data_IF_682944584886
#
_entry.id   IF_682944584886
#
_cell.length_a   1.000
_cell.length_b   1.000
_cell.length_c   1.000
_cell.angle_alpha   90.00
_cell.angle_beta   90.00
_cell.angle_gamma   90.00
#
_symmetry.space_group_name_H-M   'P 1'
#
loop_
_entity.id
_entity.type
_entity.pdbx_description
1 polymer ?
#
# COMPACT_ATOMS: atom_id res chain seq x y z
N UNK A 1 32.17 -18.27 18.95
CA UNK A 1 31.34 -18.22 21.00
C UNK A 1 30.53 -18.60 19.73
N UNK A 2 29.60 -19.63 20.70
CA UNK A 2 28.04 -19.94 20.98
C UNK A 2 26.76 -18.92 20.95
N UNK A 3 26.76 -18.17 20.52
CA UNK A 3 25.59 -16.98 20.83
C UNK A 3 24.55 -18.06 20.76
N UNK A 4 24.02 -18.07 22.20
CA UNK A 4 22.78 -18.50 22.64
C UNK A 4 21.61 -17.78 22.37
N UNK A 5 20.89 -18.42 21.52
CA UNK A 5 19.71 -17.91 20.65
C UNK A 5 18.33 -17.06 21.92
N UNK A 6 18.77 -17.09 23.24
CA UNK A 6 18.08 -15.93 23.98
C UNK A 6 18.26 -14.33 24.03
N UNK A 7 19.24 -13.92 22.68
CA UNK A 7 19.33 -12.31 22.41
C UNK A 7 18.95 -12.01 21.36
N UNK A 8 18.21 -12.56 20.81
CA UNK A 8 17.51 -11.88 19.26
C UNK A 8 16.28 -11.69 19.34
N UNK A 9 15.75 -10.71 20.10
CA UNK A 9 14.67 -9.85 20.46
C UNK A 9 13.70 -9.35 19.43
N UNK A 10 14.01 -9.06 18.22
CA UNK A 10 13.27 -8.37 16.72
C UNK A 10 14.46 -8.69 15.76
N UNK A 11 13.53 -8.16 14.53
CA UNK A 11 14.13 -8.40 13.06
C UNK A 11 15.13 -7.30 12.84
N UNK A 12 14.95 -6.41 13.54
CA UNK A 12 16.12 -5.48 13.31
C UNK A 12 17.27 -5.79 13.94
N UNK A 13 17.58 -6.83 15.32
CA UNK A 13 18.15 -7.26 15.43
C UNK A 13 19.20 -8.27 15.06
N UNK A 14 18.17 -8.93 14.48
CA UNK A 14 18.65 -10.02 13.19
C UNK A 14 19.56 -9.65 12.16
N UNK A 15 18.89 -8.76 11.48
CA UNK A 15 19.88 -8.39 10.37
C UNK A 15 20.89 -7.01 10.80
N UNK A 16 20.54 -6.40 11.95
CA UNK A 16 21.89 -5.82 12.64
C UNK A 16 23.20 -6.73 12.43
N UNK A 17 22.87 -8.00 13.50
CA UNK A 17 23.09 -9.53 13.73
C UNK A 17 24.30 -9.13 12.52
N UNK A 18 23.84 -9.75 11.24
CA UNK A 18 24.34 -9.84 10.09
C UNK A 18 25.10 -9.07 9.40
N UNK A 19 25.46 -7.75 10.05
CA UNK A 19 25.89 -6.78 8.75
C UNK A 19 25.04 -5.84 7.94
N UNK A 20 24.10 -6.57 8.13
CA UNK A 20 23.20 -5.98 6.81
C UNK A 20 22.32 -4.43 6.91
N UNK A 21 22.41 -4.34 5.84
CA UNK A 21 22.34 -2.54 5.39
C UNK A 21 20.24 -3.10 4.88
N UNK A 22 19.34 -2.55 5.75
CA UNK A 22 17.79 -2.66 5.03
C UNK A 22 16.90 -1.97 5.23
N UNK A 23 16.03 -1.95 4.49
CA UNK A 23 14.73 -0.73 4.56
C UNK A 23 13.52 -1.45 4.51
N UNK A 24 12.63 -1.06 5.58
CA UNK A 24 11.49 -1.58 5.78
C UNK A 24 9.90 -0.98 5.26
N UNK A 25 9.09 -1.73 4.54
CA UNK A 25 8.10 -1.31 3.76
C UNK A 25 6.85 -1.82 4.04
N UNK A 26 5.51 -0.93 4.46
CA UNK A 26 4.46 -1.30 4.29
C UNK A 26 3.91 -2.15 2.83
N UNK A 27 3.87 -2.53 2.76
CA UNK A 27 2.77 -3.98 1.40
C UNK A 27 1.44 -3.96 1.43
N UNK A 28 0.48 -3.88 2.08
CA UNK A 28 -0.60 -4.07 2.42
C UNK A 28 -1.58 -2.97 2.28
N UNK A 29 -1.69 -1.89 2.26
CA UNK A 29 -2.80 -0.43 1.77
C UNK A 29 -1.75 -0.49 0.61
N UNK A 30 -1.15 0.15 0.83
CA UNK A 30 -0.23 0.69 -0.32
C UNK A 30 1.30 0.40 0.03
N UNK A 31 2.26 0.81 -0.86
CA UNK A 31 3.63 0.16 -1.02
C UNK A 31 4.41 2.00 -0.07
N UNK A 32 4.25 1.59 1.34
CA UNK A 32 5.09 2.52 2.53
C UNK A 32 5.98 2.41 2.68
N UNK A 33 7.19 3.60 2.98
CA UNK A 33 8.01 2.95 3.56
C UNK A 33 8.23 3.52 4.80
N UNK A 34 8.51 2.30 6.08
CA UNK A 34 8.69 2.57 7.69
C UNK A 34 9.73 2.96 7.52
N UNK A 35 10.25 4.00 8.65
CA UNK A 35 11.67 4.73 9.08
C UNK A 35 11.89 3.25 10.09
N UNK A 36 12.60 2.95 10.09
CA UNK A 36 13.76 2.39 11.20
C UNK A 36 13.75 2.21 12.72
N UNK A 37 13.42 3.74 13.18
CA UNK A 37 12.71 4.10 14.59
C UNK A 37 11.21 4.38 14.48
N UNK A 38 10.58 3.94 13.71
CA UNK A 38 9.41 3.36 13.77
C UNK A 38 9.03 1.80 13.53
N UNK A 39 10.15 1.45 13.17
CA UNK A 39 9.57 -0.31 13.04
C UNK A 39 9.78 -0.92 14.11
N UNK A 40 11.76 0.18 14.67
CA UNK A 40 11.45 -0.53 15.98
C UNK A 40 10.93 -0.20 17.19
N UNK A 41 9.91 0.80 17.49
CA UNK A 41 9.00 1.01 18.12
C UNK A 41 7.42 -0.10 18.12
N UNK A 42 7.66 -0.30 16.51
CA UNK A 42 6.39 -1.48 16.37
C UNK A 42 7.00 -2.66 16.89
N UNK A 43 8.06 -3.31 15.99
CA UNK A 43 9.05 -4.40 17.19
C UNK A 43 8.60 -4.21 18.75
N UNK A 44 9.12 -3.48 19.25
CA UNK A 44 8.43 -3.54 20.71
C UNK A 44 7.44 -3.33 21.63
N UNK A 45 6.36 -3.47 20.77
CA UNK A 45 5.08 -3.00 21.02
C UNK A 45 4.66 -1.47 21.58
N UNK A 46 5.26 -0.70 21.10
CA UNK A 46 5.42 0.82 21.89
C UNK A 46 4.28 1.44 20.51
N UNK A 47 4.29 1.07 19.45
CA UNK A 47 3.21 1.44 18.80
C UNK A 47 2.98 0.56 17.99
N UNK A 48 1.09 1.35 17.58
CA UNK A 48 0.13 0.69 16.67
C UNK A 48 0.77 0.27 15.38
N UNK A 49 0.93 -0.60 14.42
CA UNK A 49 1.11 -0.91 13.38
C UNK A 49 0.38 -0.26 12.34
N UNK A 50 1.06 1.07 11.44
CA UNK A 50 0.33 2.44 11.33
C UNK A 50 -0.79 1.75 10.09
N UNK A 51 -0.85 0.66 9.06
CA UNK A 51 -1.33 0.11 7.88
C UNK A 51 -1.91 -1.40 8.19
N UNK A 52 -2.89 -1.03 9.35
CA UNK A 52 -3.20 -2.77 9.32
C UNK A 52 -4.17 -2.92 8.19
N UNK A 53 -3.90 -4.46 7.65
CA UNK A 53 -5.30 -5.20 6.92
C UNK A 53 -5.52 -6.56 7.35
N UNK A 54 -6.80 -6.29 7.77
CA UNK A 54 -7.40 -8.02 8.44
C UNK A 54 -6.73 -8.44 9.30
N UNK A 55 -6.24 -7.71 10.21
CA UNK A 55 -5.52 -7.96 11.41
C UNK A 55 -4.65 -8.45 11.63
N UNK A 56 -3.68 -8.13 10.31
CA UNK A 56 -2.45 -8.12 9.94
C UNK A 56 -1.18 -6.84 9.14
N UNK A 57 -0.07 -7.10 9.92
CA UNK A 57 0.90 -6.08 9.50
C UNK A 57 1.60 -7.05 7.96
N UNK A 58 1.26 -6.75 7.01
CA UNK A 58 1.86 -6.68 5.39
C UNK A 58 3.58 -6.03 5.68
N UNK A 59 4.44 -6.84 5.55
CA UNK A 59 5.65 -6.59 5.97
C UNK A 59 6.94 -7.07 3.95
N UNK A 60 7.17 -5.65 3.89
CA UNK A 60 8.42 -5.85 2.98
C UNK A 60 10.13 -5.64 3.33
N UNK A 61 11.18 -6.64 3.86
CA UNK A 61 12.08 -6.27 4.23
C UNK A 61 12.78 -6.35 2.97
N UNK A 62 13.77 -5.50 2.82
CA UNK A 62 14.67 -5.44 1.64
C UNK A 62 16.08 -5.07 2.13
N UNK A 63 17.08 -6.13 2.33
CA UNK A 63 18.17 -6.00 2.94
C UNK A 63 19.45 -6.08 2.15
N UNK A 64 20.64 -5.71 2.31
CA UNK A 64 21.78 -6.17 1.46
C UNK A 64 23.19 -6.12 2.20
N UNK A 65 24.38 -6.55 1.85
CA UNK A 65 25.53 -6.26 2.53
C UNK A 65 26.03 -5.04 1.80
N UNK A 66 27.11 -4.20 3.11
CA UNK A 66 27.52 -3.26 2.21
C UNK A 66 28.39 -2.80 1.07
N UNK A 67 28.97 -4.45 0.41
CA UNK A 67 29.65 -4.54 -0.49
C UNK A 67 29.20 -5.18 -1.78
N UNK A 68 27.87 -5.81 -1.31
CA UNK A 68 27.05 -6.18 -2.73
C UNK A 68 26.04 -5.50 -3.73
N UNK A 69 25.87 -5.22 -4.45
CA UNK A 69 24.92 -4.69 -5.65
C UNK A 69 23.68 -5.42 -5.60
N UNK A 70 23.49 -6.66 -4.70
CA UNK A 70 22.30 -7.67 -4.70
C UNK A 70 21.53 -7.41 -3.50
N UNK A 71 20.49 -7.02 -3.58
CA UNK A 71 19.63 -6.92 -2.64
C UNK A 71 18.80 -8.05 -2.43
N UNK A 72 18.25 -8.81 -1.01
CA UNK A 72 17.15 -9.77 -0.64
C UNK A 72 15.85 -8.90 -0.36
N UNK A 73 14.85 -9.62 -0.74
CA UNK A 73 13.59 -9.37 -0.32
C UNK A 73 12.95 -10.85 0.41
N UNK A 74 12.41 -10.20 2.03
CA UNK A 74 11.80 -10.82 2.93
C UNK A 74 10.04 -10.61 2.42
N UNK A 75 9.40 -10.86 2.51
CA UNK A 75 7.34 -10.94 2.23
C UNK A 75 6.76 -11.51 3.68
N UNK A 76 6.60 -10.42 4.94
CA UNK A 76 6.21 -11.04 6.18
C UNK A 76 4.78 -10.90 6.60
N UNK A 77 4.10 -11.68 7.14
CA UNK A 77 2.91 -11.41 7.56
C UNK A 77 2.65 -11.88 9.01
N UNK A 78 2.49 -10.87 10.14
CA UNK A 78 2.82 -11.22 11.65
C UNK A 78 1.17 -10.43 11.96
N UNK A 79 0.83 -11.06 12.66
CA UNK A 79 -0.68 -11.12 13.35
C UNK A 79 -0.49 -9.76 14.03
N UNK A 80 -1.43 -9.05 14.33
CA UNK A 80 -1.37 -7.40 15.19
C UNK A 80 -2.74 -8.14 16.55
N UNK A 81 -2.90 -7.44 17.54
CA UNK A 81 -3.60 -7.71 18.35
C UNK A 81 -4.74 -6.57 18.69
N UNK A 82 -5.92 -7.01 18.83
CA UNK A 82 -7.01 -5.70 19.24
C UNK A 82 -6.40 -4.05 19.54
N UNK A 83 -5.32 -3.79 19.82
CA UNK A 83 -4.62 -2.54 19.89
C UNK A 83 -4.06 -2.21 18.65
N UNK A 84 -3.72 -3.42 18.02
CA UNK A 84 -3.03 -2.79 16.64
C UNK A 84 -1.75 -3.14 16.52
N UNK A 85 -1.06 -3.85 17.99
CA UNK A 85 0.48 -4.06 18.20
C UNK A 85 0.87 -5.21 17.58
N UNK A 86 1.72 -5.59 17.48
CA UNK A 86 2.53 -7.09 16.72
C UNK A 86 2.61 -7.58 17.83
N UNK A 87 2.40 -8.66 17.38
CA UNK A 87 2.06 -9.93 18.43
C UNK A 87 3.48 -10.81 18.23
N UNK A 88 4.31 -10.28 19.64
CA UNK A 88 5.68 -10.73 20.31
C UNK A 88 5.64 -12.16 20.13
N UNK A 89 5.37 -13.09 19.97
CA UNK A 89 5.33 -14.67 20.08
C UNK A 89 5.47 -15.08 18.72
N UNK A 90 4.62 -14.42 17.77
CA UNK A 90 4.61 -14.71 16.14
C UNK A 90 5.99 -13.67 15.54
N UNK A 91 6.21 -12.60 16.07
CA UNK A 91 7.60 -12.46 15.25
C UNK A 91 8.85 -13.03 16.00
N UNK A 92 8.80 -13.57 17.67
CA UNK A 92 9.60 -14.21 18.20
C UNK A 92 9.69 -16.04 17.23
N UNK A 93 8.80 -16.20 17.03
CA UNK A 93 8.72 -17.66 16.44
C UNK A 93 9.58 -17.63 14.97
N UNK A 94 9.27 -15.86 14.00
CA UNK A 94 9.38 -16.16 12.71
C UNK A 94 11.28 -15.64 12.98
N UNK A 95 11.34 -15.04 13.89
CA UNK A 95 13.27 -14.75 14.05
C UNK A 95 13.80 -16.18 14.14
N UNK A 96 13.22 -17.05 14.85
CA UNK A 96 13.87 -18.41 15.69
C UNK A 96 14.09 -19.14 14.30
N UNK A 97 12.90 -19.09 13.30
CA UNK A 97 13.16 -20.24 12.05
C UNK A 97 14.14 -19.91 11.37
N UNK A 98 14.02 -18.51 11.10
CA UNK A 98 15.04 -17.96 10.54
C UNK A 98 16.79 -18.15 10.56
N UNK A 99 17.14 -18.19 11.83
CA UNK A 99 18.30 -18.32 12.80
C UNK A 99 18.63 -19.49 12.41
N UNK A 100 17.75 -20.48 12.70
CA UNK A 100 17.72 -21.79 12.22
C UNK A 100 18.15 -22.55 10.86
N UNK A 101 17.37 -21.66 9.57
CA UNK A 101 17.79 -21.92 8.77
C UNK A 101 18.89 -21.47 8.03
N UNK A 102 19.35 -20.03 8.27
CA UNK A 102 20.55 -19.01 7.70
C UNK A 102 21.38 -18.93 8.56
N UNK A 103 21.43 -19.10 9.65
CA UNK A 103 22.41 -18.87 10.68
C UNK A 103 22.50 -17.48 10.67
N UNK A 104 24.14 -17.15 11.14
CA UNK A 104 24.46 -15.63 11.33
C UNK A 104 24.46 -15.19 10.57
N UNK A 105 24.82 -15.70 8.75
CA UNK A 105 24.53 -14.93 7.54
C UNK A 105 23.45 -15.25 6.68
N UNK A 106 22.97 -14.07 6.83
CA UNK A 106 21.40 -13.91 6.07
C UNK A 106 21.58 -13.81 4.66
N UNK A 107 23.01 -13.83 4.22
CA UNK A 107 23.08 -13.43 2.58
C UNK A 107 23.72 -14.80 1.67
N UNK A 108 23.97 -16.04 2.58
CA UNK A 108 24.28 -16.83 2.00
C UNK A 108 23.29 -17.49 1.14
N UNK A 109 23.61 -18.12 -0.28
CA UNK A 109 22.61 -19.03 -0.49
C UNK A 109 22.23 -19.98 0.05
N UNK A 110 21.09 -20.47 0.87
CA UNK A 110 20.86 -21.65 1.85
C UNK A 110 20.65 -22.78 0.90
N UNK A 111 21.18 -24.24 1.24
CA UNK A 111 21.45 -25.04 1.25
C UNK A 111 19.64 -25.94 0.68
N UNK A 112 19.60 -26.97 0.04
CA UNK A 112 17.91 -27.10 -0.23
C UNK A 112 17.35 -27.37 0.91
N UNK A 113 17.63 -28.20 2.30
CA UNK A 113 17.09 -27.91 3.53
C UNK A 113 16.83 -27.14 4.54
N UNK A 114 18.03 -26.06 4.01
CA UNK A 114 17.51 -24.81 4.62
C UNK A 114 16.54 -24.05 3.41
N UNK A 115 16.38 -23.95 2.12
CA UNK A 115 15.26 -23.28 1.50
C UNK A 115 13.86 -24.05 1.87
N UNK A 116 13.85 -25.43 2.60
CA UNK A 116 12.39 -26.40 2.70
C UNK A 116 12.15 -25.24 4.07
N UNK A 117 12.86 -25.25 5.10
CA UNK A 117 12.88 -24.68 5.90
C UNK A 117 12.10 -23.14 5.88
N UNK A 118 13.00 -22.29 5.10
CA UNK A 118 12.27 -20.98 5.13
C UNK A 118 10.74 -20.84 4.27
N UNK A 119 10.82 -22.08 3.42
CA UNK A 119 9.40 -22.09 2.36
C UNK A 119 8.11 -22.73 3.10
N UNK A 120 8.28 -23.18 4.66
CA UNK A 120 7.86 -23.69 5.69
C UNK A 120 7.47 -22.64 6.55
N UNK A 121 7.90 -21.76 6.61
CA UNK A 121 8.11 -20.38 7.68
C UNK A 121 6.22 -19.95 7.38
N UNK A 122 5.78 -19.97 8.33
CA UNK A 122 3.93 -19.72 8.20
C UNK A 122 3.91 -18.20 8.08
N UNK A 123 4.83 -17.34 8.63
CA UNK A 123 4.94 -15.64 8.45
C UNK A 123 5.27 -15.06 6.70
N UNK A 124 5.54 -16.60 5.88
CA UNK A 124 5.81 -15.66 4.83
C UNK A 124 4.59 -16.27 3.65
N UNK A 125 4.70 -14.84 2.71
CA UNK A 125 3.71 -14.53 1.99
C UNK A 125 4.02 -14.75 0.45
N UNK A 126 3.85 -14.57 -0.40
CA UNK A 126 3.81 -14.57 -2.66
C UNK A 126 2.64 -12.63 -2.27
N UNK A 127 3.58 -12.24 -2.11
CA UNK A 127 2.38 -11.04 -3.05
C UNK A 127 2.11 -11.04 -4.36
N UNK A 128 1.24 -10.05 -4.70
CA UNK A 128 0.70 -10.07 -5.98
C UNK A 128 1.49 -9.81 -6.87
N UNK A 129 1.29 -9.62 -8.28
CA UNK A 129 2.79 -9.37 -9.19
C UNK A 129 2.64 -7.69 -8.85
N UNK A 130 1.48 -7.38 -8.98
CA UNK A 130 1.66 -5.55 -9.19
C UNK A 130 2.25 -4.79 -7.60
N UNK A 131 2.50 -5.90 -6.60
CA UNK A 131 2.78 -5.39 -5.54
C UNK A 131 4.74 -5.63 -5.43
N UNK A 132 4.50 -7.03 -5.61
CA UNK A 132 6.09 -7.06 -6.32
C UNK A 132 6.87 -6.24 -7.33
N UNK A 133 6.17 -5.49 -7.86
CA UNK A 133 6.76 -4.83 -9.03
C UNK A 133 6.80 -3.39 -8.20
N UNK A 134 6.11 -2.91 -7.63
CA UNK A 134 6.31 -1.64 -6.79
C UNK A 134 7.04 -1.69 -5.64
N UNK A 135 7.38 -2.75 -5.25
CA UNK A 135 8.68 -3.21 -4.37
C UNK A 135 10.04 -3.02 -4.83
N UNK A 136 9.94 -3.81 -6.12
CA UNK A 136 11.17 -3.51 -6.86
C UNK A 136 11.75 -2.17 -7.50
N UNK A 137 10.56 -1.38 -7.98
CA UNK A 137 10.80 -0.04 -8.21
C UNK A 137 11.20 0.43 -6.90
N UNK A 138 10.42 0.68 -5.81
CA UNK A 138 10.63 1.59 -4.59
C UNK A 138 12.18 0.77 -4.13
N UNK A 139 12.83 0.13 -4.22
CA UNK A 139 14.35 -0.80 -3.51
C UNK A 139 15.05 -0.11 -4.51
N UNK A 140 14.71 -0.19 -5.94
CA UNK A 140 16.19 0.10 -6.63
C UNK A 140 16.16 1.55 -7.10
N UNK A 141 15.06 2.53 -6.64
CA UNK A 141 15.31 3.75 -6.16
C UNK A 141 15.40 4.47 -5.25
N UNK A 142 15.64 3.67 -4.47
CA UNK A 142 15.95 4.14 -2.67
C UNK A 142 17.16 3.82 -2.79
N UNK A 143 17.61 3.02 -3.77
CA UNK A 143 18.89 2.62 -3.58
C UNK A 143 20.12 2.83 -4.54
N UNK A 144 19.45 4.25 -5.20
CA UNK A 144 19.99 4.59 -6.67
C UNK A 144 20.15 3.82 -7.77
N UNK A 145 19.79 2.32 -7.94
CA UNK A 145 20.08 1.65 -8.85
C UNK A 145 19.64 2.02 -10.00
N UNK A 146 19.94 1.41 -11.45
CA UNK A 146 19.68 1.12 -12.27
C UNK A 146 18.20 0.52 -12.24
N UNK A 147 17.25 0.95 -13.36
CA UNK A 147 16.00 0.64 -13.50
C UNK A 147 16.02 -0.73 -14.45
N UNK A 148 14.56 -1.53 -14.13
CA UNK A 148 15.01 -2.70 -14.62
C UNK A 148 14.84 -2.78 -16.32
N UNK A 149 15.47 -3.87 -16.93
CA UNK A 149 15.46 -3.93 -18.43
C UNK A 149 14.00 -3.86 -18.77
N UNK A 150 12.87 -3.53 -18.20
CA UNK A 150 11.54 -2.85 -18.72
C UNK A 150 10.86 -1.85 -18.33
N UNK A 151 11.72 -0.80 -17.83
CA UNK A 151 11.97 0.43 -17.66
C UNK A 151 11.62 1.31 -19.01
N UNK A 152 13.15 1.16 -20.20
CA UNK A 152 13.29 2.30 -20.86
C UNK A 152 11.81 1.45 -22.48
N UNK A 153 11.91 0.04 -22.07
CA UNK A 153 10.30 0.23 -23.20
C UNK A 153 9.13 0.72 -22.80
N UNK A 154 8.86 0.72 -21.36
CA UNK A 154 7.78 1.05 -20.78
C UNK A 154 7.28 3.06 -21.18
N UNK A 155 8.70 3.64 -20.69
CA UNK A 155 8.74 4.65 -20.93
C UNK A 155 8.81 5.67 -22.21
N UNK A 156 9.24 4.64 -23.35
CA UNK A 156 9.38 5.04 -24.50
C UNK A 156 7.93 4.70 -25.24
N UNK A 157 7.19 3.43 -25.05
CA UNK A 157 6.03 3.26 -24.97
C UNK A 157 4.88 4.79 -24.80
N UNK A 158 4.88 5.08 -23.66
CA UNK A 158 4.42 6.31 -22.72
C UNK A 158 4.89 7.68 -23.41
N UNK A 159 5.76 8.02 -24.50
CA UNK A 159 6.00 8.71 -25.12
C UNK A 159 5.61 8.68 -26.37
N UNK A 160 4.48 8.13 -26.67
CA UNK A 160 3.38 7.74 -27.87
C UNK A 160 4.54 7.62 -28.64
N UNK A 161 5.56 7.47 -29.26
CA UNK A 161 6.10 7.78 -30.36
C UNK A 161 6.19 6.21 -30.97
N UNK A 162 5.80 4.77 -30.51
CA UNK A 162 5.21 3.67 -31.22
C UNK A 162 3.69 3.73 -31.25
N UNK A 163 2.70 4.57 -31.47
CA UNK A 163 1.73 4.99 -31.24
C UNK A 163 0.74 3.79 -30.09
N UNK A 164 -0.12 4.50 -29.32
CA UNK A 164 -0.66 3.81 -28.22
C UNK A 164 -1.58 2.25 -28.65
N UNK A 165 -1.32 1.75 -29.33
CA UNK A 165 -1.91 0.61 -29.87
C UNK A 165 -0.64 -0.67 -29.35
N UNK A 166 0.71 -0.32 -29.58
CA UNK A 166 2.06 -1.17 -29.36
C UNK A 166 1.95 -1.23 -28.15
N UNK A 167 1.20 -1.53 -27.25
CA UNK A 167 1.13 -2.14 -25.95
C UNK A 167 1.34 -3.42 -25.34
N UNK A 168 1.56 -4.52 -26.14
CA UNK A 168 1.83 -5.77 -26.29
C UNK A 168 2.68 -6.18 -25.09
N UNK A 169 3.88 -5.35 -25.24
CA UNK A 169 5.15 -5.74 -24.81
C UNK A 169 5.41 -4.83 -23.55
N UNK A 170 4.88 -4.02 -23.43
CA UNK A 170 4.44 -3.29 -21.87
C UNK A 170 4.22 -3.66 -20.32
N UNK A 171 4.76 -4.43 -19.78
CA UNK A 171 5.00 -5.40 -18.80
C UNK A 171 4.76 -4.42 -17.53
N UNK A 172 4.24 -4.80 -16.59
CA UNK A 172 4.42 -4.59 -15.32
C UNK A 172 5.02 -3.83 -14.73
N UNK A 173 6.74 -4.19 -14.55
CA UNK A 173 7.02 -4.19 -14.12
C UNK A 173 8.10 -2.56 -14.33
N UNK A 174 7.54 -2.99 -16.07
CA UNK A 174 8.33 -1.06 -16.75
C UNK A 174 7.44 -0.10 -16.25
N UNK A 175 5.87 -0.26 -16.13
CA UNK A 175 5.37 0.63 -15.79
C UNK A 175 5.63 0.85 -14.35
N UNK A 176 5.90 0.05 -13.10
CA UNK A 176 5.98 0.51 -12.13
C UNK A 176 7.30 1.11 -12.39
N UNK A 177 8.37 0.81 -12.54
CA UNK A 177 9.53 1.29 -12.66
C UNK A 177 9.61 2.99 -12.93
N UNK A 178 8.64 3.03 -14.38
CA UNK A 178 8.00 4.59 -14.81
C UNK A 178 7.65 5.41 -13.50
N UNK A 179 6.45 4.57 -13.07
CA UNK A 179 5.75 5.54 -11.45
C UNK A 179 6.67 5.94 -11.01
N UNK A 180 7.58 4.76 -10.42
CA UNK A 180 8.73 5.46 -9.04
C UNK A 180 9.54 6.02 -9.54
N UNK A 181 9.75 6.76 -10.95
CA UNK A 181 10.94 7.86 -11.92
C UNK A 181 10.20 8.86 -12.10
N UNK A 182 9.04 9.14 -11.80
CA UNK A 182 8.25 10.11 -12.30
C UNK A 182 8.69 11.93 -12.52
N UNK A 183 10.34 11.93 -11.08
CA UNK A 183 10.76 12.70 -11.19
C UNK A 183 11.85 12.69 -11.93
N UNK A 184 12.43 11.86 -12.48
CA UNK A 184 13.43 11.61 -13.46
C UNK A 184 13.14 11.92 -15.08
N UNK A 185 14.15 11.91 -15.99
CA UNK A 185 13.81 12.18 -17.76
C UNK A 185 12.74 12.77 -17.92
N UNK A 186 12.08 14.17 -17.59
CA UNK A 186 10.50 14.23 -17.64
C UNK A 186 9.21 13.49 -17.71
N UNK A 187 9.42 12.47 -16.68
CA UNK A 187 9.02 10.82 -16.72
C UNK A 187 6.74 11.82 -16.44
N UNK A 188 7.11 13.26 -15.46
CA UNK A 188 5.85 13.45 -15.66
C UNK A 188 5.22 14.20 -15.88
N UNK A 189 5.68 14.81 -17.55
CA UNK A 189 5.59 15.64 -18.43
C UNK A 189 4.99 14.27 -19.55
N UNK A 190 5.65 13.59 -19.99
CA UNK A 190 5.55 12.46 -20.41
C UNK A 190 3.75 11.80 -20.43
N UNK A 191 3.85 11.79 -19.23
CA UNK A 191 2.56 10.65 -18.04
C UNK A 191 1.07 11.84 -18.46
N UNK A 192 1.55 12.83 -18.45
CA UNK A 192 0.41 14.24 -18.33
C UNK A 192 -0.09 14.23 -19.43
N UNK A 193 0.99 14.03 -20.93
CA UNK A 193 0.29 13.91 -21.94
C UNK A 193 0.13 12.82 -22.90
N UNK A 194 0.11 11.26 -22.03
CA UNK A 194 0.01 10.07 -22.51
C UNK A 194 -1.70 9.61 -22.05
N UNK A 195 -1.80 10.21 -20.93
CA UNK A 195 -2.92 9.82 -19.51
C UNK A 195 -4.17 9.91 -20.87
N UNK A 196 -4.88 10.73 -21.49
CA UNK A 196 -6.01 10.29 -22.08
C UNK A 196 -6.29 9.68 -23.03
N UNK A 197 -5.11 9.08 -23.50
CA UNK A 197 -4.76 8.18 -24.60
C UNK A 197 -4.60 6.84 -24.60
N UNK A 198 -4.10 6.19 -23.17
CA UNK A 198 -3.69 5.36 -22.75
C UNK A 198 -4.80 4.20 -23.34
N UNK A 199 -5.14 3.12 -23.29
CA UNK A 199 -6.14 2.17 -23.33
C UNK A 199 -5.78 1.73 -22.14
N UNK A 200 -6.65 0.36 -21.77
CA UNK A 200 -7.28 0.39 -20.61
C UNK A 200 -6.14 -0.97 -20.08
N UNK A 201 -5.23 -1.38 -20.78
CA UNK A 201 -4.62 -2.61 -20.63
C UNK A 201 -3.19 -2.08 -20.30
N UNK A 202 -2.97 -0.68 -20.73
CA UNK A 202 -1.96 0.33 -19.88
C UNK A 202 -2.02 0.75 -18.75
N UNK A 203 -3.81 1.75 -19.07
CA UNK A 203 -3.78 2.71 -17.64
C UNK A 203 -4.43 1.76 -17.03
N UNK A 204 -4.88 1.01 -16.59
CA UNK A 204 -5.25 0.07 -15.19
C UNK A 204 -4.13 -0.42 -14.37
N UNK A 205 -3.24 -1.48 -15.10
CA UNK A 205 -1.69 -1.63 -14.25
C UNK A 205 -0.79 -0.81 -14.26
N UNK A 206 -1.06 0.67 -15.03
CA UNK A 206 -0.19 1.80 -14.47
C UNK A 206 -0.94 2.71 -13.12
N UNK A 207 -2.11 2.79 -13.22
CA UNK A 207 -2.76 3.51 -11.82
C UNK A 207 -2.62 2.46 -10.90
N UNK A 208 -2.46 1.51 -11.27
CA UNK A 208 -1.63 0.40 -9.95
C UNK A 208 -0.63 0.58 -9.04
N UNK A 209 0.22 1.14 -10.17
CA UNK A 209 1.92 1.24 -10.05
C UNK A 209 1.43 3.04 -9.06
N UNK A 210 0.73 3.92 -9.82
CA UNK A 210 0.64 5.67 -9.11
C UNK A 210 0.15 5.59 -8.07
N UNK A 211 -0.68 4.46 -7.38
CA UNK A 211 -1.10 4.50 -6.25
C UNK A 211 -0.44 4.30 -5.18
N UNK A 212 1.32 4.15 -5.30
CA UNK A 212 2.38 3.82 -4.34
C UNK A 212 2.85 4.90 -4.47
N UNK A 213 3.01 6.08 -5.32
CA UNK A 213 3.57 7.20 -5.67
C UNK A 213 2.95 8.47 -5.19
N UNK A 214 4.16 9.52 -4.88
CA UNK A 214 3.05 10.59 -4.62
C UNK A 214 3.02 11.52 -6.01
N UNK A 215 2.13 12.09 -6.37
CA UNK A 215 2.44 12.79 -7.78
C UNK A 215 2.16 14.04 -7.88
N UNK A 216 2.80 14.34 -8.97
CA UNK A 216 2.96 15.91 -9.20
C UNK A 216 1.49 16.74 -9.77
N UNK A 217 1.32 17.94 -9.68
CA UNK A 217 -0.08 18.36 -9.36
C UNK A 217 -0.46 18.55 -10.83
N UNK A 218 0.40 18.63 -11.81
CA UNK A 218 -0.36 18.54 -13.56
C UNK A 218 -0.93 17.05 -13.68
N UNK A 219 -0.06 15.87 -12.91
CA UNK A 219 -0.89 14.67 -13.54
C UNK A 219 -1.61 14.21 -12.87
N UNK A 220 -2.24 15.02 -11.21
CA UNK A 220 -3.49 14.68 -10.64
C UNK A 220 -4.21 15.43 -10.96
N UNK A 221 -4.08 16.59 -11.64
CA UNK A 221 -4.95 16.97 -12.65
C UNK A 221 -5.37 16.39 -13.88
N UNK A 222 -4.79 15.81 -14.81
CA UNK A 222 -5.09 14.91 -15.92
C UNK A 222 -5.85 13.97 -15.39
N UNK A 223 -5.27 13.45 -14.46
CA UNK A 223 -5.92 11.79 -13.46
C UNK A 223 -7.69 12.50 -13.43
N UNK A 224 -7.71 13.63 -12.77
CA UNK A 224 -9.41 13.91 -12.26
C UNK A 224 -9.80 13.93 -13.68
N UNK A 225 -9.21 14.86 -14.45
CA UNK A 225 -9.96 15.01 -16.66
C UNK A 225 -10.67 13.73 -16.78
N UNK A 226 -9.38 13.06 -16.78
CA UNK A 226 -9.42 11.56 -17.33
C UNK A 226 -10.90 10.58 -16.38
N UNK A 227 -10.49 10.70 -15.37
CA UNK A 227 -12.19 10.23 -14.44
C UNK A 227 -12.76 10.67 -15.00
N UNK A 228 -13.15 11.69 -15.01
CA UNK A 228 -14.90 12.40 -15.52
C UNK A 228 -15.03 11.98 -16.54
N UNK A 229 -14.14 12.10 -17.76
CA UNK A 229 -14.47 11.20 -18.69
C UNK A 229 -14.94 10.01 -18.82
N UNK A 230 -14.16 8.92 -17.96
CA UNK A 230 -14.34 7.92 -17.89
C UNK A 230 -15.76 7.71 -17.00
N UNK A 231 -16.19 8.11 -16.20
CA UNK A 231 -17.31 8.23 -15.63
C UNK A 231 -18.67 8.81 -16.85
N UNK A 232 -18.20 9.64 -17.34
CA UNK A 232 -19.53 10.48 -18.52
C UNK A 232 -19.99 8.83 -19.63
N UNK A 233 -18.91 8.20 -20.07
CA UNK A 233 -18.49 6.97 -20.22
C UNK A 233 -19.14 6.03 -20.06
N UNK A 234 -19.60 5.68 -18.85
CA UNK A 234 -19.85 4.54 -17.73
C UNK A 234 -18.80 3.61 -18.00
N UNK A 235 -17.85 3.42 -18.21
CA UNK A 235 -16.29 2.40 -17.85
C UNK A 235 -15.76 2.70 -16.69
N UNK A 236 -17.17 2.11 -15.84
CA UNK A 236 -16.16 1.55 -14.45
C UNK A 236 -14.73 1.57 -14.08
N UNK A 237 -14.53 0.17 -14.89
CA UNK A 237 -12.92 -0.17 -14.43
C UNK A 237 -11.60 0.93 -14.70
N UNK A 238 -11.89 1.64 -15.72
CA UNK A 238 -11.50 2.85 -16.03
C UNK A 238 -11.09 3.99 -14.71
N UNK A 239 -12.83 4.46 -14.12
CA UNK A 239 -12.48 5.18 -13.47
C UNK A 239 -12.78 4.48 -12.20
N UNK A 240 -12.73 3.50 -11.88
CA UNK A 240 -11.66 2.34 -10.09
C UNK A 240 -10.12 3.13 -10.51
N UNK A 241 -9.96 2.54 -11.26
CA UNK A 241 -8.11 2.74 -11.91
C UNK A 241 -7.96 3.92 -11.19
N UNK A 242 -8.29 4.98 -12.33
CA UNK A 242 -8.02 6.51 -12.15
C UNK A 242 -7.92 6.83 -10.35
N UNK A 243 -9.45 7.10 -9.80
CA UNK A 243 -9.57 6.93 -8.76
C UNK A 243 -8.33 6.54 -7.31
N UNK A 244 -8.31 4.94 -7.62
CA UNK A 244 -6.99 4.08 -7.03
C UNK A 244 -5.63 5.26 -6.97
N UNK A 245 -5.73 5.30 -8.45
CA UNK A 245 -4.51 6.43 -8.57
C UNK A 245 -3.85 7.82 -7.79
N UNK A 246 -4.99 8.05 -7.07
CA UNK A 246 -4.87 9.64 -6.16
C UNK A 246 -4.62 8.60 -5.07
N UNK A 247 -4.35 7.37 -4.76
CA UNK A 247 -3.94 6.86 -3.01
C UNK A 247 -2.90 7.51 -2.44
N UNK A 248 -1.58 7.85 -2.83
CA UNK A 248 -0.73 8.19 -2.31
C UNK A 248 -0.28 9.57 -2.30
N UNK A 249 -1.18 10.59 -2.91
CA UNK A 249 -1.63 11.95 -3.23
C UNK A 249 -2.59 12.43 -2.73
N UNK A 250 -3.77 11.49 -1.57
CA UNK A 250 -5.02 11.76 -0.98
C UNK A 250 -5.09 13.14 -0.08
N UNK A 251 -3.82 13.63 0.50
CA UNK A 251 -3.22 14.37 0.66
C UNK A 251 -3.38 15.70 -0.12
N UNK A 252 -2.70 15.84 -0.71
CA UNK A 252 -2.24 17.10 -1.93
C UNK A 252 -3.69 17.97 -2.60
N UNK A 253 -3.42 19.37 -2.06
CA UNK A 253 -4.69 19.92 -2.11
C UNK A 253 -5.72 20.07 -3.48
N UNK A 254 -5.56 19.53 -4.52
CA UNK A 254 -6.32 19.02 -5.68
C UNK A 254 -7.06 17.91 -5.59
N UNK A 255 -6.56 16.62 -4.91
CA UNK A 255 -6.82 15.95 -5.04
C UNK A 255 -7.60 15.50 -3.28
N UNK A 256 -7.60 16.73 -2.58
CA UNK A 256 -8.40 16.41 -1.35
C UNK A 256 -10.02 17.19 -1.89
N UNK A 257 -9.97 18.58 -3.17
CA UNK A 257 -10.83 19.24 -3.38
C UNK A 257 -11.68 18.45 -4.30
N UNK A 258 -10.94 17.57 -4.62
CA UNK A 258 -11.62 16.58 -6.28
C UNK A 258 -12.13 15.37 -5.19
N UNK A 259 -11.60 15.27 -4.44
CA UNK A 259 -12.28 13.82 -3.05
C UNK A 259 -13.48 14.06 -2.49
N UNK A 260 -13.38 15.45 -2.26
CA UNK A 260 -14.62 16.34 -1.10
C UNK A 260 -15.53 16.57 -2.01
N UNK A 261 -15.54 17.00 -3.31
CA UNK A 261 -16.33 17.18 -4.91
C UNK A 261 -17.38 15.83 -4.91
N UNK A 262 -16.40 15.42 -5.09
CA UNK A 262 -16.88 13.54 -5.36
C UNK A 262 -17.94 12.80 -3.91
N UNK A 263 -17.78 12.52 -3.12
CA UNK A 263 -18.23 12.39 -1.79
C UNK A 263 -19.70 13.67 -1.67
N UNK A 264 -19.41 14.74 -1.62
CA UNK A 264 -20.36 15.73 -1.72
C UNK A 264 -21.69 15.54 -3.07
N UNK A 265 -21.28 15.35 -3.96
CA UNK A 265 -22.00 15.81 -5.24
C UNK A 265 -22.46 14.55 -5.98
N UNK A 266 -21.54 12.74 -5.49
CA UNK A 266 -22.28 12.00 -6.15
C UNK A 266 -22.73 10.94 -5.40
N UNK A 267 -23.79 9.97 -6.04
CA UNK A 267 -23.84 8.76 -4.92
C UNK A 267 -22.60 7.78 -4.98
N UNK A 268 -21.77 7.76 -4.03
CA UNK A 268 -21.24 6.46 -4.35
C UNK A 268 -21.46 5.08 -4.67
N UNK A 269 -20.80 4.62 -5.19
CA UNK A 269 -20.85 3.04 -5.61
C UNK A 269 -20.37 2.26 -4.36
N UNK A 270 -20.49 1.05 -4.29
CA UNK A 270 -19.94 0.07 -3.51
C UNK A 270 -18.38 -0.09 -4.03
N UNK A 271 -18.12 -0.35 -5.20
CA UNK A 271 -16.15 0.13 -4.78
C UNK A 271 -15.72 1.09 -4.47
N UNK A 272 -16.34 2.40 -4.90
CA UNK A 272 -15.89 3.67 -4.58
C UNK A 272 -16.13 3.78 -2.94
N UNK A 273 -16.64 3.31 -2.29
CA UNK A 273 -16.61 3.23 -1.01
C UNK A 273 -15.53 2.57 -0.27
N UNK A 274 -15.33 1.14 -0.78
CA UNK A 274 -14.08 0.42 -0.53
C UNK A 274 -12.88 0.73 -0.71
N UNK A 275 -12.57 1.31 -2.16
CA UNK A 275 -11.33 2.25 -2.26
C UNK A 275 -11.09 3.35 -1.86
N UNK A 276 -11.91 3.94 -1.03
CA UNK A 276 -11.83 5.22 -0.09
C UNK A 276 -11.52 4.66 1.51
N UNK A 277 -12.18 3.79 1.38
CA UNK A 277 -11.95 2.65 3.08
C UNK A 277 -10.47 1.72 2.59
N UNK A 278 -10.18 1.58 1.87
CA UNK A 278 -9.52 1.16 1.41
C UNK A 278 -7.62 1.47 1.04
N UNK A 279 -7.72 2.75 0.34
CA UNK A 279 -6.37 3.05 -0.28
C UNK A 279 -6.92 4.71 -0.40
N UNK A 280 -7.87 5.22 -0.07
CA UNK A 280 -8.13 6.96 0.17
C UNK A 280 -8.02 7.45 1.80
N UNK A 281 -8.04 6.36 2.36
CA UNK A 281 -8.64 6.69 3.36
C UNK A 281 -8.05 8.07 4.46
N UNK A 282 -6.59 8.34 4.24
CA UNK A 282 -6.06 9.77 4.33
C UNK A 282 -7.38 10.48 4.36
N UNK A 283 -8.42 11.03 3.19
CA UNK A 283 -9.10 11.64 3.04
C UNK A 283 -10.30 11.70 4.13
N UNK A 284 -10.29 10.65 4.73
CA UNK A 284 -11.62 10.25 6.59
C UNK A 284 -11.12 10.65 7.65
N UNK A 285 -9.59 11.30 7.43
CA UNK A 285 -8.50 12.11 8.37
C UNK A 285 -9.97 13.36 9.29
N UNK A 286 -10.78 13.66 8.82
CA UNK A 286 -11.21 15.09 9.72
C UNK A 286 -12.83 14.26 9.95
N UNK A 287 -13.72 15.27 11.06
CA UNK A 287 -15.13 14.85 11.64
C UNK A 287 -15.49 15.06 9.97
N UNK A 288 -15.63 16.08 9.25
CA UNK A 288 -16.45 16.83 8.41
C UNK A 288 -16.66 15.64 7.25
N UNK A 289 -15.16 15.49 6.82
CA UNK A 289 -15.05 14.15 5.45
C UNK A 289 -15.71 12.63 5.87
N UNK A 290 -15.16 12.34 7.13
CA UNK A 290 -15.51 11.15 7.54
C UNK A 290 -17.47 11.07 7.81
N UNK A 291 -17.93 12.02 8.36
CA UNK A 291 -19.72 11.55 8.26
C UNK A 291 -20.20 11.76 7.36
N UNK A 292 -19.37 12.43 6.05
CA UNK A 292 -20.01 12.44 4.92
C UNK A 292 -19.98 11.10 3.75
N UNK A 293 -18.77 10.57 4.15
CA UNK A 293 -18.33 8.78 4.33
C UNK A 293 -18.98 8.20 4.75
N UNK A 294 -19.61 8.40 6.48
CA UNK A 294 -20.76 7.38 6.86
C UNK A 294 -22.43 7.21 6.44
N UNK A 295 -22.67 8.28 5.87
CA UNK A 295 -23.79 8.77 5.42
C UNK A 295 -24.12 7.80 3.94
N UNK A 296 -22.91 7.86 3.56
CA UNK A 296 -23.05 7.41 1.59
C UNK A 296 -22.94 5.47 2.43
N UNK A 297 -22.05 5.44 3.33
CA UNK A 297 -22.47 4.09 3.77
C UNK A 297 -23.21 3.39 4.11
N UNK A 298 -24.42 3.89 4.48
CA UNK A 298 -25.29 3.59 5.16
C UNK A 298 -26.56 3.36 4.47
N UNK A 299 -26.53 4.39 3.07
CA UNK A 299 -27.71 4.77 2.36
C UNK A 299 -28.58 3.43 1.16
N UNK A 300 -27.57 2.40 1.20
CA UNK A 300 -28.22 0.84 0.55
C UNK A 300 -28.76 0.04 1.46
N UNK A 301 -28.33 0.19 2.94
CA UNK A 301 -28.71 -0.75 3.84
C UNK A 301 -27.94 -1.50 3.87
N UNK A 302 -27.06 -1.65 3.73
CA UNK A 302 -25.89 -2.84 3.20
C UNK A 302 -25.21 -3.03 4.87
N UNK A 303 -25.91 -3.53 5.86
CA UNK A 303 -25.26 -3.65 6.94
C UNK A 303 -24.07 -4.43 7.24
N UNK A 304 -23.83 -5.32 6.47
CA UNK A 304 -22.64 -6.14 6.22
C UNK A 304 -21.42 -5.26 5.44
N UNK A 305 -21.33 -4.28 4.34
CA UNK A 305 -20.59 -3.88 3.82
C UNK A 305 -20.26 -2.50 5.20
N UNK A 306 -21.48 -2.14 5.70
CA UNK A 306 -21.07 -1.03 6.57
C UNK A 306 -20.16 -1.77 7.85
N UNK A 307 -20.20 -2.88 8.61
CA UNK A 307 -19.95 -3.46 9.54
C UNK A 307 -18.15 -4.08 8.73
N UNK A 308 -17.97 -3.95 8.02
CA UNK A 308 -16.58 -5.05 7.40
C UNK A 308 -15.97 -3.53 7.00
N UNK A 309 -16.30 -2.33 6.74
CA UNK A 309 -15.52 -1.25 6.33
C UNK A 309 -15.08 -0.54 7.49
N UNK A 310 -16.16 -0.38 8.47
CA UNK A 310 -16.18 -0.01 9.94
C UNK A 310 -15.10 -0.77 11.18
N UNK A 311 -15.41 -1.67 10.67
CA UNK A 311 -13.87 -3.10 11.37
C UNK A 311 -12.73 -2.32 10.79
N UNK A 312 -12.37 -2.53 9.66
CA UNK A 312 -11.31 -1.90 8.41
C UNK A 312 -10.95 -0.57 9.01
N UNK A 313 -11.36 0.33 9.26
CA UNK A 313 -11.05 2.05 9.43
C UNK A 313 -10.84 2.30 10.72
N UNK A 314 -11.41 1.13 11.93
CA UNK A 314 -11.32 1.20 13.54
C UNK A 314 -9.81 0.88 13.78
N UNK A 315 -9.38 0.14 12.76
CA UNK A 315 -7.85 -0.54 12.97
C UNK A 315 -6.79 0.62 12.64
N UNK A 316 -7.27 1.60 11.79
CA UNK A 316 -6.04 2.27 11.13
C UNK A 316 -5.72 3.35 12.33
N UNK A 317 -4.77 3.35 13.00
CA UNK A 317 -4.50 4.66 13.94
C UNK A 317 -4.39 5.89 13.71
N UNK A 318 -4.37 6.62 12.66
CA UNK A 318 -4.93 7.64 11.93
C UNK A 318 -6.46 8.04 11.90
N UNK A 319 -7.38 7.29 11.75
CA UNK A 319 -9.09 7.01 11.46
C UNK A 319 -9.66 7.12 12.86
N UNK A 320 -8.86 5.99 13.83
CA UNK A 320 -9.72 5.56 15.06
C UNK A 320 -10.06 6.62 15.73
N UNK A 321 -9.36 7.36 15.93
CA UNK A 321 -9.72 8.82 17.23
C UNK A 321 -11.38 9.16 16.37
N UNK A 322 -10.80 9.44 14.92
CA UNK A 322 -11.86 10.40 14.40
C UNK A 322 -12.99 9.87 14.14
N UNK A 323 -13.04 8.80 14.11
CA UNK A 323 -13.76 7.10 13.58
C UNK A 323 -14.76 7.01 15.38
N UNK A 324 -13.93 6.91 16.73
CA UNK A 324 -14.38 6.81 17.74
C UNK A 324 -15.29 8.18 18.00
N UNK A 325 -14.95 9.30 18.15
CA UNK A 325 -15.47 10.79 18.08
C UNK A 325 -16.55 10.70 17.24
N UNK A 326 -16.71 10.38 15.97
CA UNK A 326 -18.35 10.56 15.21
C UNK A 326 -19.18 9.31 15.60
N UNK A 327 -18.85 8.68 16.05
CA UNK A 327 -19.84 7.46 17.23
C UNK A 327 -20.22 7.82 18.20
N UNK A 328 -19.81 8.84 18.73
CA UNK A 328 -20.05 9.81 20.39
C UNK A 328 -21.18 10.94 20.08
N UNK A 329 -20.88 11.92 18.48
CA UNK A 329 -21.03 12.60 17.97
C UNK A 329 -22.84 12.87 18.16
N UNK A 330 -23.44 13.95 18.55
CA UNK A 330 -24.94 14.18 18.87
C UNK A 330 -25.22 14.57 17.09
N UNK A 331 -24.43 15.05 16.25
CA UNK A 331 -24.80 15.52 14.73
C UNK A 331 -25.13 14.27 13.74
N UNK A 332 -24.84 13.10 14.62
CA UNK A 332 -25.46 11.97 13.20
C UNK A 332 -26.96 12.25 13.08
N UNK A 333 -27.12 11.20 11.90
CA UNK A 333 -28.34 11.10 11.25
C UNK A 333 -28.99 9.81 11.85
N UNK A 334 -30.16 9.84 12.28
CA UNK A 334 -31.26 8.77 13.24
C UNK A 334 -30.47 7.65 12.24
N UNK A 335 -30.63 7.59 11.56
CA UNK A 335 -29.86 5.77 10.46
C UNK A 335 -28.46 5.74 10.73
N UNK A 336 -27.61 6.82 11.12
CA UNK A 336 -26.15 6.23 10.94
C UNK A 336 -26.43 5.78 13.05
N UNK A 337 -27.10 6.50 13.62
CA UNK A 337 -26.82 6.46 14.98
C UNK A 337 -27.47 4.44 15.28
N UNK A 338 -28.62 4.32 14.46
CA UNK A 338 -29.02 3.06 14.33
C UNK A 338 -27.78 1.66 13.85
N UNK A 339 -27.42 2.62 12.37
CA UNK A 339 -26.00 1.62 12.18
C UNK A 339 -25.26 0.99 12.78
N UNK A 340 -24.71 2.25 13.68
CA UNK A 340 -23.15 2.28 14.91
C UNK A 340 -24.13 1.52 16.26
N UNK A 341 -25.55 1.71 15.95
CA UNK A 341 -26.16 0.62 17.55
C UNK A 341 -26.08 -0.85 17.05
N UNK A 342 -26.26 -1.38 15.57
CA UNK A 342 -26.20 -2.63 15.39
C UNK A 342 -24.38 -3.34 15.53
N UNK A 343 -23.30 -2.49 15.41
CA UNK A 343 -22.29 -2.95 15.61
C UNK A 343 -22.04 -3.46 16.97
N UNK A 344 -22.60 -3.26 17.71
CA UNK A 344 -22.29 -3.22 19.26
C UNK A 344 -23.70 -4.60 19.62
N UNK A 345 -24.42 -5.17 18.91
CA UNK A 345 -25.21 -6.18 18.94
C UNK A 345 -24.44 -7.76 17.97
N UNK A 346 -23.74 -7.62 17.54
CA UNK A 346 -22.60 -8.20 17.16
C UNK A 346 -21.78 -9.17 18.20
#
# INVERSE_FOLDING_TARGET
MSITSDTISSISALLNLSDSQYCIYDIGRRVDKISIEQFDKIEAAQMPYPFPIQGHALIAIAFWQKQSTSSYLWFVKLPLDERGLLNQGARNHFIAIIIEALGENLTVNPTEQQEALLKKNPYHFTPAQYKLAAINSVVSTSLEQAASKFYAPAQRYLSGVNGWEAWQDVGVQGLSDFAFRLNEANNSEVLTNALNSLPEQVLVPLCSALENVSLPADVIKQITLRFQQAQTNNNQIVTIALLRALASSTQHPDSKSFLSTLMTNTALDEDTLIIIAGRLWPILSTEKTLFIYLEHLIKDNDNALFSAIFKDLVAIPMIRPVLLQAIRSPKRSPDLAQAIGMLFKL
#
